data_IF_155136720842
#
_entry.id   IF_155136720842
#
_cell.length_a   1.000
_cell.length_b   1.000
_cell.length_c   1.000
_cell.angle_alpha   90.00
_cell.angle_beta   90.00
_cell.angle_gamma   90.00
#
_symmetry.space_group_name_H-M   'P 1'
#
loop_
_entity.id
_entity.type
_entity.pdbx_description
1 polymer ?
#
# COMPACT_ATOMS: atom_id res chain seq x y z
N UNK A 1 -27.63 3.82 -7.29
CA UNK A 1 -28.21 5.05 -7.84
C UNK A 1 -29.60 5.29 -7.26
N UNK A 2 -29.01 5.84 -6.45
CA UNK A 2 -30.26 6.35 -5.14
C UNK A 2 -31.53 7.40 -6.20
N UNK A 3 -32.43 7.05 -5.72
CA UNK A 3 -34.01 7.94 -6.63
C UNK A 3 -34.52 9.07 -5.82
N UNK A 4 -34.17 10.19 -6.59
CA UNK A 4 -34.45 11.32 -5.62
C UNK A 4 -35.40 12.01 -5.72
N UNK A 5 -36.03 12.64 -4.80
CA UNK A 5 -37.26 12.92 -4.96
C UNK A 5 -37.51 13.98 -6.36
N UNK A 6 -36.79 14.19 -6.97
CA UNK A 6 -36.53 14.86 -8.36
C UNK A 6 -37.25 14.02 -9.44
N UNK A 7 -36.57 12.59 -9.04
CA UNK A 7 -36.75 11.43 -10.14
C UNK A 7 -38.32 10.92 -10.11
N UNK A 8 -38.96 11.03 -8.83
CA UNK A 8 -40.06 10.91 -8.52
C UNK A 8 -41.15 11.52 -8.86
N UNK A 9 -40.57 13.00 -8.78
CA UNK A 9 -41.83 14.27 -9.53
C UNK A 9 -41.53 14.26 -11.20
N UNK A 10 -40.59 13.76 -11.82
CA UNK A 10 -40.50 13.87 -12.78
C UNK A 10 -41.84 12.50 -13.31
N UNK A 11 -41.39 11.22 -12.80
CA UNK A 11 -42.19 9.50 -12.75
C UNK A 11 -43.67 10.05 -12.49
N UNK A 12 -44.13 11.01 -12.11
CA UNK A 12 -45.45 10.98 -11.74
C UNK A 12 -45.86 12.03 -12.57
N UNK A 13 -45.40 12.74 -12.90
CA UNK A 13 -45.59 14.22 -13.90
C UNK A 13 -45.76 13.51 -15.23
N UNK A 14 -45.19 12.04 -15.88
CA UNK A 14 -44.75 11.86 -17.04
C UNK A 14 -46.25 10.63 -16.63
N UNK A 15 -46.87 10.49 -15.71
CA UNK A 15 -47.57 9.47 -15.79
C UNK A 15 -47.44 7.87 -15.53
N UNK A 16 -46.04 7.69 -15.28
CA UNK A 16 -45.62 6.39 -15.15
C UNK A 16 -45.76 5.76 -13.88
N UNK A 17 -45.89 6.46 -12.47
CA UNK A 17 -46.23 6.08 -11.25
C UNK A 17 -47.46 7.32 -10.75
N UNK A 18 -48.64 6.92 -9.91
CA UNK A 18 -49.64 7.39 -9.25
C UNK A 18 -48.84 7.84 -8.17
N UNK A 19 -49.64 8.54 -7.10
CA UNK A 19 -49.52 9.73 -6.12
C UNK A 19 -49.23 8.38 -4.54
N UNK A 20 -49.66 7.57 -4.85
CA UNK A 20 -49.61 6.37 -3.97
C UNK A 20 -48.25 5.64 -4.18
N UNK A 21 -47.87 5.09 -4.96
CA UNK A 21 -46.93 4.53 -5.34
C UNK A 21 -45.59 5.41 -5.04
N UNK A 22 -45.42 6.79 -5.42
CA UNK A 22 -44.21 7.66 -5.19
C UNK A 22 -44.75 7.66 -3.46
N UNK A 23 -45.08 7.64 -2.94
CA UNK A 23 -45.41 7.95 -1.23
C UNK A 23 -44.58 6.63 -0.73
N UNK A 24 -45.29 5.47 -1.07
CA UNK A 24 -44.82 4.15 -0.81
C UNK A 24 -43.45 3.96 -1.43
N UNK A 25 -42.48 4.20 -2.78
CA UNK A 25 -40.91 4.48 -2.63
C UNK A 25 -40.27 5.55 -2.07
N UNK A 26 -40.92 6.49 -1.46
CA UNK A 26 -40.60 7.26 -0.30
C UNK A 26 -40.27 6.71 1.14
N UNK A 27 -41.45 6.40 1.32
CA UNK A 27 -41.21 5.21 2.54
C UNK A 27 -40.59 4.17 2.94
N UNK A 28 -40.36 3.70 1.51
CA UNK A 28 -39.32 2.35 1.46
C UNK A 28 -38.16 2.79 1.29
N UNK A 29 -37.46 4.34 0.44
CA UNK A 29 -36.28 4.74 0.68
C UNK A 29 -35.70 5.05 2.14
N UNK A 30 -36.80 5.83 2.85
CA UNK A 30 -36.08 6.15 4.21
C UNK A 30 -36.18 5.39 5.41
N UNK A 31 -36.41 4.34 5.05
CA UNK A 31 -36.44 2.78 6.00
C UNK A 31 -34.98 2.32 5.85
N UNK A 32 -34.71 2.46 4.21
CA UNK A 32 -33.67 2.37 4.29
C UNK A 32 -32.27 3.56 4.42
N UNK A 33 -32.43 3.71 6.07
CA UNK A 33 -31.14 4.97 6.19
C UNK A 33 -29.54 4.27 5.21
N UNK A 34 -28.82 4.94 4.86
CA UNK A 34 -27.61 4.71 3.83
C UNK A 34 -26.69 3.81 4.44
N UNK A 35 -27.28 2.71 3.98
CA UNK A 35 -25.40 1.45 4.11
C UNK A 35 -24.60 2.08 2.96
N UNK A 36 -24.68 2.91 2.40
CA UNK A 36 -24.00 3.44 1.37
C UNK A 36 -23.46 5.07 1.96
N UNK A 37 -23.54 5.32 3.24
CA UNK A 37 -22.99 6.02 3.86
C UNK A 37 -21.57 6.91 3.76
N UNK A 38 -20.80 5.46 3.23
CA UNK A 38 -19.65 5.61 2.52
C UNK A 38 -19.27 6.01 1.20
N UNK A 39 -20.58 5.89 -0.18
CA UNK A 39 -20.60 6.13 -0.93
C UNK A 39 -21.70 7.43 -1.69
N UNK A 40 -22.41 8.22 -1.06
CA UNK A 40 -22.35 9.61 -0.85
C UNK A 40 -21.97 10.77 -0.47
N UNK A 41 -20.51 11.05 -0.41
CA UNK A 41 -19.79 11.92 -0.67
C UNK A 41 -19.67 11.34 -2.14
N UNK A 42 -20.33 11.71 -3.15
CA UNK A 42 -19.42 12.47 -4.88
C UNK A 42 -18.15 13.80 -3.50
N UNK A 43 -17.09 12.95 -3.58
CA UNK A 43 -16.66 13.85 -2.85
C UNK A 43 -16.37 15.03 -4.03
N UNK A 44 -16.92 16.59 -4.02
CA UNK A 44 -16.29 17.69 -4.57
C UNK A 44 -15.00 17.55 -4.67
N UNK A 45 -14.37 18.11 -5.85
CA UNK A 45 -13.37 18.13 -6.69
C UNK A 45 -11.87 18.29 -5.01
N UNK A 46 -12.53 18.97 -4.25
CA UNK A 46 -12.28 19.23 -2.59
C UNK A 46 -13.19 19.30 -1.79
N UNK A 47 -12.95 17.48 -1.13
CA UNK A 47 -13.03 17.38 0.25
C UNK A 47 -11.98 17.63 1.31
N UNK A 48 -12.29 18.59 2.28
CA UNK A 48 -11.38 18.89 2.80
C UNK A 48 -10.56 17.72 4.21
N UNK A 49 -11.79 16.80 4.01
CA UNK A 49 -11.37 15.64 4.96
C UNK A 49 -10.59 14.51 4.42
N UNK A 50 -11.33 13.93 2.54
CA UNK A 50 -10.07 13.57 2.24
C UNK A 50 -8.82 13.99 1.70
N UNK A 51 -8.39 15.49 2.16
CA UNK A 51 -7.53 16.01 1.68
C UNK A 51 -6.43 16.20 3.25
N UNK A 52 -6.90 16.53 4.01
CA UNK A 52 -6.22 15.59 5.56
C UNK A 52 -6.02 14.43 5.55
N UNK A 53 -6.89 13.56 5.20
CA UNK A 53 -5.89 12.17 5.21
C UNK A 53 -5.24 12.35 4.12
N UNK A 54 -5.11 12.82 2.79
CA UNK A 54 -4.00 12.26 1.95
C UNK A 54 -2.70 13.30 2.37
N UNK A 55 -3.04 14.46 2.88
CA UNK A 55 -1.98 15.21 3.66
C UNK A 55 -1.72 14.44 4.84
N UNK A 56 -2.01 13.96 5.76
CA UNK A 56 -1.69 12.90 6.58
C UNK A 56 -0.97 11.60 6.03
N UNK A 57 -1.18 11.25 5.24
CA UNK A 57 -0.44 10.25 4.45
C UNK A 57 0.87 10.92 3.75
N UNK A 58 1.01 11.78 3.40
CA UNK A 58 2.14 12.23 2.57
C UNK A 58 3.16 12.88 3.80
N UNK A 59 2.64 13.31 4.88
CA UNK A 59 3.48 13.27 5.97
C UNK A 59 4.15 12.29 7.05
N UNK A 60 3.23 11.45 6.64
CA UNK A 60 3.92 10.32 7.60
C UNK A 60 4.72 9.94 6.54
N UNK A 61 4.47 9.44 5.40
CA UNK A 61 5.44 8.86 4.02
C UNK A 61 7.03 9.81 4.01
N UNK A 62 6.89 11.01 4.08
CA UNK A 62 7.56 11.91 4.89
C UNK A 62 8.74 12.19 5.55
N UNK A 63 7.46 11.81 6.57
CA UNK A 63 8.99 11.00 8.08
C UNK A 63 9.66 10.49 8.50
N UNK A 64 8.98 9.21 7.57
CA UNK A 64 9.07 7.74 7.28
C UNK A 64 10.60 7.66 6.23
N UNK A 65 10.74 8.83 5.29
CA UNK A 65 11.38 8.69 4.20
C UNK A 65 12.72 9.36 5.02
N UNK A 66 12.51 10.67 5.78
CA UNK A 66 12.82 11.38 6.56
C UNK A 66 13.88 10.61 7.47
N UNK A 67 13.04 9.77 8.61
CA UNK A 67 13.90 9.24 9.75
C UNK A 67 14.58 8.47 9.28
N UNK A 68 14.12 7.55 8.08
CA UNK A 68 14.95 6.48 7.24
C UNK A 68 16.68 6.97 7.07
N UNK A 69 16.75 8.01 6.22
CA UNK A 69 17.85 8.68 6.20
C UNK A 69 17.89 9.61 6.86
N UNK A 70 18.12 9.80 8.05
CA UNK A 70 18.65 10.17 8.77
C UNK A 70 18.94 9.05 10.36
N UNK A 71 18.31 8.15 10.26
CA UNK A 71 18.92 6.93 10.95
C UNK A 71 19.98 6.08 10.72
N UNK A 72 19.95 6.21 9.21
CA UNK A 72 21.55 5.54 8.25
C UNK A 72 22.49 6.93 8.75
N UNK A 73 22.13 8.40 8.28
CA UNK A 73 23.43 9.05 8.88
C UNK A 73 24.21 9.01 10.50
N UNK A 74 23.17 8.66 10.72
CA UNK A 74 23.84 9.02 12.44
C UNK A 74 24.01 7.95 12.75
N UNK A 75 23.41 6.65 12.54
CA UNK A 75 23.17 5.40 13.40
C UNK A 75 24.00 4.50 12.40
N UNK A 76 24.36 4.21 11.12
CA UNK A 76 24.78 3.33 10.40
C UNK A 76 23.30 2.48 10.09
N UNK A 77 23.72 1.22 9.64
CA UNK A 77 23.18 0.21 8.78
C UNK A 77 22.15 -0.35 9.49
N UNK A 78 22.92 -0.84 11.07
CA UNK A 78 21.98 -1.55 11.96
C UNK A 78 20.48 -0.62 12.15
N UNK A 79 20.56 0.41 12.64
CA UNK A 79 18.97 0.95 13.03
C UNK A 79 18.37 1.30 11.89
N UNK A 80 18.52 1.41 10.46
CA UNK A 80 17.81 1.53 9.51
C UNK A 80 16.93 -0.16 9.42
N UNK A 81 18.18 -1.40 9.75
CA UNK A 81 17.58 -2.59 9.85
C UNK A 81 16.40 -2.56 11.09
N UNK A 82 16.60 -2.09 12.12
CA UNK A 82 15.80 -1.79 12.95
C UNK A 82 14.32 -1.78 12.34
N UNK A 83 14.54 -0.08 12.08
CA UNK A 83 12.81 0.29 11.75
C UNK A 83 12.66 -0.48 10.38
N UNK A 84 13.09 -0.92 9.54
CA UNK A 84 12.68 -1.94 8.10
C UNK A 84 12.20 -2.72 9.03
N UNK A 85 12.76 -3.76 10.06
CA UNK A 85 11.96 -4.74 10.66
C UNK A 85 10.89 -4.43 11.29
N UNK A 86 10.76 -3.49 12.39
CA UNK A 86 9.60 -2.81 13.00
C UNK A 86 8.10 -2.71 12.26
N UNK A 87 8.52 -1.97 10.64
CA UNK A 87 7.80 -1.59 10.16
C UNK A 87 7.25 -2.63 8.93
N UNK A 88 8.22 -3.72 8.66
CA UNK A 88 7.72 -4.99 8.18
C UNK A 88 6.72 -5.71 9.26
N UNK A 89 7.06 -5.95 10.28
CA UNK A 89 6.35 -6.35 11.04
C UNK A 89 5.01 -5.39 11.73
N UNK A 90 4.91 -3.84 11.57
CA UNK A 90 3.45 -3.80 11.88
C UNK A 90 2.70 -4.04 10.39
N UNK A 91 3.48 -3.74 9.08
CA UNK A 91 2.40 -4.07 8.10
C UNK A 91 1.90 -6.13 7.76
N UNK A 92 2.32 -6.70 8.31
CA UNK A 92 2.46 -8.10 8.20
C UNK A 92 1.15 -8.16 9.52
N UNK A 93 1.48 -7.90 10.66
CA UNK A 93 0.63 -7.48 11.52
C UNK A 93 -1.29 -7.36 11.69
N UNK A 94 -1.05 -5.79 10.79
CA UNK A 94 -2.21 -5.23 10.25
C UNK A 94 -2.43 -5.81 9.05
N UNK A 95 -1.69 -6.55 8.07
CA UNK A 95 -2.41 -6.62 6.98
C UNK A 95 -2.71 -8.07 7.59
N UNK A 96 -2.79 -8.89 8.10
CA UNK A 96 -2.97 -10.18 8.92
C UNK A 96 -4.49 -10.02 9.66
N UNK A 97 -4.21 -8.94 10.35
CA UNK A 97 -5.43 -8.67 11.14
C UNK A 97 -6.64 -8.34 10.05
N UNK A 98 -6.77 -7.91 9.25
CA UNK A 98 -7.43 -7.03 8.24
C UNK A 98 -7.91 -8.23 7.32
N UNK A 99 -6.78 -9.15 6.59
CA UNK A 99 -7.00 -10.42 6.00
C UNK A 99 -8.14 -10.77 6.91
N UNK A 100 -7.99 -11.12 7.93
CA UNK A 100 -8.83 -12.00 9.15
C UNK A 100 -10.30 -11.74 8.95
N UNK A 101 -10.31 -10.43 8.86
CA UNK A 101 -11.32 -9.81 9.33
C UNK A 101 -12.77 -9.33 7.76
N UNK A 102 -11.74 -9.80 6.68
CA UNK A 102 -12.53 -10.26 5.50
C UNK A 102 -12.38 -8.99 4.41
N UNK A 103 -11.55 -8.46 5.11
CA UNK A 103 -10.92 -7.24 3.68
C UNK A 103 -9.20 -7.36 3.32
N UNK A 104 -9.65 -8.48 2.34
CA UNK A 104 -8.75 -9.47 1.69
C UNK A 104 -8.03 -8.11 0.99
N UNK A 105 -8.18 -7.40 0.34
CA UNK A 105 -7.80 -6.19 -0.94
C UNK A 105 -6.80 -5.59 0.16
N UNK A 106 -7.16 -5.06 0.56
CA UNK A 106 -6.20 -4.10 1.83
C UNK A 106 -5.30 -5.12 3.03
N UNK A 107 -5.64 -6.19 2.96
CA UNK A 107 -4.79 -7.21 4.00
C UNK A 107 -4.08 -7.33 2.90
N UNK A 108 -3.85 -7.81 1.81
CA UNK A 108 -2.87 -8.27 1.14
C UNK A 108 -2.23 -7.35 0.45
N UNK A 109 -2.62 -5.81 0.43
CA UNK A 109 -1.84 -5.01 -0.17
C UNK A 109 -0.64 -4.74 1.06
N UNK A 110 -1.31 -4.10 2.31
CA UNK A 110 0.01 -4.78 3.46
C UNK A 110 0.85 -5.41 3.70
N UNK A 111 0.88 -6.81 3.27
CA UNK A 111 1.56 -7.96 3.36
C UNK A 111 2.69 -7.51 2.04
N UNK A 112 1.76 -7.29 0.81
CA UNK A 112 2.80 -6.31 -0.42
C UNK A 112 4.15 -5.29 0.24
N UNK A 113 3.52 -4.38 0.69
CA UNK A 113 4.14 -3.55 2.14
C UNK A 113 5.28 -3.61 2.66
N UNK A 114 4.66 -5.01 3.82
CA UNK A 114 5.83 -5.87 4.27
C UNK A 114 6.82 -6.69 3.68
N UNK A 115 6.29 -6.95 2.30
CA UNK A 115 7.48 -7.74 1.43
C UNK A 115 8.35 -6.22 0.88
N UNK A 116 8.05 -5.45 0.63
CA UNK A 116 8.55 -3.77 0.13
C UNK A 116 9.68 -3.75 1.19
N UNK A 117 9.56 -3.88 2.46
CA UNK A 117 10.37 -3.63 3.50
C UNK A 117 11.79 -4.89 3.41
N UNK A 118 12.10 -5.47 2.51
CA UNK A 118 12.61 -6.28 2.42
C UNK A 118 14.08 -6.10 1.90
N UNK A 119 14.41 -5.23 0.74
CA UNK A 119 15.24 -4.85 0.10
C UNK A 119 16.03 -4.31 1.31
N UNK A 120 15.52 -3.24 1.76
CA UNK A 120 15.31 -2.19 2.89
C UNK A 120 16.22 -2.67 4.03
N UNK A 121 15.85 -4.03 4.60
CA UNK A 121 16.17 -4.65 5.40
C UNK A 121 17.69 -5.44 5.40
N UNK A 122 17.41 -5.97 4.45
CA UNK A 122 19.25 -6.70 3.75
C UNK A 122 19.91 -5.54 3.24
N UNK A 123 19.46 -4.67 2.14
CA UNK A 123 20.69 -3.16 2.75
C UNK A 123 21.05 -2.87 3.42
N UNK A 124 20.28 -2.36 5.00
CA UNK A 124 20.49 -2.27 6.14
C UNK A 124 21.84 -3.14 7.12
N UNK A 125 21.17 -4.44 6.61
CA UNK A 125 22.61 -5.30 7.21
C UNK A 125 23.92 -5.60 6.69
N UNK A 126 23.80 -5.78 5.43
CA UNK A 126 24.97 -5.35 4.67
C UNK A 126 25.73 -4.24 4.90
N UNK A 127 24.92 -2.88 4.37
CA UNK A 127 25.74 -1.61 5.61
C UNK A 127 26.07 -1.68 6.80
N UNK A 128 25.42 -2.40 7.99
CA UNK A 128 25.48 -2.90 9.45
C UNK A 128 27.27 -3.57 9.34
N UNK A 129 26.88 -4.46 8.06
CA UNK A 129 27.88 -5.22 8.71
C UNK A 129 29.35 -5.07 7.67
N UNK A 130 29.45 -3.82 7.17
CA UNK A 130 30.58 -3.04 6.89
C UNK A 130 31.15 -3.46 5.04
N UNK A 131 29.82 -5.00 4.36
CA UNK A 131 30.63 -5.72 3.26
C UNK A 131 30.16 -4.55 2.32
N UNK A 132 28.65 -3.37 2.92
CA UNK A 132 28.34 -2.40 1.46
C UNK A 132 29.35 -1.19 1.17
N UNK A 133 29.39 -1.59 -0.37
CA UNK A 133 30.78 -0.84 -1.08
C UNK A 133 30.98 0.50 -0.38
N UNK A 134 32.01 1.21 -0.13
CA UNK A 134 32.29 2.41 0.01
C UNK A 134 32.28 3.66 -0.96
N UNK A 135 31.57 4.40 -1.14
CA UNK A 135 31.05 5.34 -1.98
C UNK A 135 32.05 5.96 -2.50
N UNK A 136 33.09 6.13 -1.52
CA UNK A 136 34.57 6.69 -1.97
C UNK A 136 35.27 5.79 -3.27
N UNK A 137 35.12 4.66 -3.44
CA UNK A 137 35.45 3.55 -3.93
C UNK A 137 35.41 4.10 -5.30
N UNK A 138 36.46 4.41 -6.26
CA UNK A 138 36.50 4.83 -7.81
C UNK A 138 35.54 4.48 -8.37
N UNK A 139 34.81 4.95 -9.14
CA UNK A 139 33.51 4.98 -10.24
C UNK A 139 34.16 3.73 -11.06
N UNK A 140 35.01 2.68 -10.73
CA UNK A 140 35.27 1.84 -12.49
C UNK A 140 34.56 0.46 -12.13
N UNK A 141 34.75 -0.26 -13.39
CA UNK A 141 33.40 -1.72 -14.17
C UNK A 141 33.36 -2.53 -12.63
N UNK A 142 34.65 -2.82 -11.99
CA UNK A 142 34.41 -3.39 -10.47
C UNK A 142 33.47 -3.14 -9.64
N UNK A 143 33.83 -1.60 -9.46
CA UNK A 143 32.84 -1.18 -8.50
C UNK A 143 31.60 -1.50 -8.88
N UNK A 144 30.88 -1.16 -10.27
CA UNK A 144 29.61 -1.64 -10.67
C UNK A 144 29.15 -3.10 -10.55
N UNK A 145 30.56 -4.19 -10.60
CA UNK A 145 30.03 -5.53 -10.24
C UNK A 145 29.89 -6.01 -8.90
N UNK A 146 30.79 -5.02 -8.03
CA UNK A 146 30.07 -5.52 -6.64
C UNK A 146 28.72 -4.90 -6.00
N UNK A 147 28.75 -3.66 -6.97
CA UNK A 147 27.18 -3.12 -6.61
C UNK A 147 26.25 -4.12 -6.88
N UNK A 148 26.79 -4.66 -8.15
CA UNK A 148 25.58 -5.82 -8.79
C UNK A 148 25.36 -6.45 -7.96
N UNK A 149 26.43 -7.37 -7.28
CA UNK A 149 26.57 -8.51 -6.60
C UNK A 149 25.41 -8.39 -5.12
N UNK A 150 26.14 -7.52 -4.67
CA UNK A 150 24.77 -6.55 -3.25
C UNK A 150 23.61 -6.55 -3.95
N UNK A 151 23.33 -6.24 -5.14
CA UNK A 151 21.60 -5.75 -5.27
C UNK A 151 21.09 -6.88 -5.65
N UNK A 152 21.74 -7.94 -6.12
CA UNK A 152 21.21 -9.69 -6.39
C UNK A 152 20.97 -10.28 -5.01
N UNK A 153 21.66 -10.12 -3.82
CA UNK A 153 21.08 -10.47 -2.91
C UNK A 153 20.15 -9.99 -2.18
N UNK A 154 19.81 -8.75 -2.54
CA UNK A 154 18.06 -8.17 -2.22
C UNK A 154 17.24 -8.58 -2.45
N UNK A 155 17.61 -8.47 -3.81
CA UNK A 155 16.33 -8.77 -4.90
C UNK A 155 15.96 -10.14 -4.68
N UNK A 156 16.92 -11.59 -4.68
CA UNK A 156 16.99 -12.93 -4.18
C UNK A 156 16.09 -12.80 -2.76
N UNK A 157 16.51 -12.23 -2.11
CA UNK A 157 15.89 -12.59 -0.80
C UNK A 157 14.27 -11.89 -1.05
N UNK A 158 13.79 -10.64 -1.35
CA UNK A 158 12.56 -10.50 -1.77
C UNK A 158 12.17 -11.33 -2.35
N UNK A 159 12.27 -12.20 -3.50
CA UNK A 159 11.86 -13.42 -4.03
C UNK A 159 11.63 -14.30 -3.22
N UNK A 160 12.14 -14.72 -2.72
CA UNK A 160 11.79 -15.55 -1.19
C UNK A 160 10.68 -15.27 -0.25
N UNK A 161 11.01 -13.46 0.24
CA UNK A 161 9.34 -13.20 1.30
C UNK A 161 8.29 -12.92 0.00
N UNK A 162 8.49 -12.77 -0.85
CA UNK A 162 7.12 -12.68 -1.60
C UNK A 162 6.40 -14.12 -2.02
N UNK A 163 7.15 -15.26 -2.61
CA UNK A 163 7.23 -16.27 -2.53
C UNK A 163 6.49 -17.40 -1.28
N UNK A 164 6.95 -16.63 0.12
CA UNK A 164 6.42 -16.74 1.32
C UNK A 164 5.27 -15.97 1.12
N UNK A 165 5.22 -14.70 1.25
CA UNK A 165 3.38 -14.18 1.22
C UNK A 165 2.76 -14.67 0.52
N UNK A 166 2.67 -15.00 -0.85
CA UNK A 166 2.10 -15.16 -1.76
C UNK A 166 1.58 -17.07 -1.10
N UNK A 167 2.72 -17.86 -0.58
CA UNK A 167 1.90 -19.16 -0.25
C UNK A 167 1.18 -18.95 1.21
N UNK A 168 1.46 -17.74 1.53
CA UNK A 168 0.22 -17.65 3.34
C UNK A 168 -0.78 -17.16 2.73
N UNK A 169 -0.85 -16.37 1.76
CA UNK A 169 -2.02 -15.54 1.49
C UNK A 169 -2.31 -15.35 0.16
N UNK A 170 -2.65 -15.90 -0.94
CA UNK A 170 -2.91 -15.54 -2.16
C UNK A 170 -3.26 -14.64 -2.44
N UNK A 171 -2.79 -13.79 -2.86
CA UNK A 171 -3.04 -12.30 -3.61
C UNK A 171 -2.63 -11.83 -4.87
N UNK A 172 -3.67 -11.61 -5.56
CA UNK A 172 -2.71 -11.05 -7.00
C UNK A 172 -1.92 -9.86 -7.08
N UNK A 173 -1.66 -9.18 -6.37
CA UNK A 173 -0.58 -7.83 -6.42
C UNK A 173 0.36 -8.31 -5.77
N UNK A 174 0.54 -9.66 -5.36
CA UNK A 174 1.84 -9.97 -4.76
C UNK A 174 2.51 -10.64 -6.48
N UNK A 175 1.97 -11.09 -6.90
CA UNK A 175 2.59 -11.78 -8.14
C UNK A 175 3.46 -10.25 -9.15
N UNK A 176 2.28 -9.18 -8.75
CA UNK A 176 3.31 -7.90 -9.62
C UNK A 176 4.53 -7.42 -8.64
N UNK A 177 4.34 -7.22 -7.59
CA UNK A 177 6.00 -7.08 -6.78
C UNK A 177 6.55 -7.63 -6.84
N UNK A 178 6.39 -9.59 -7.23
CA UNK A 178 7.13 -10.32 -7.09
C UNK A 178 8.14 -10.34 -8.72
N UNK A 179 7.06 -10.15 -10.10
CA UNK A 179 7.61 -9.97 -11.52
C UNK A 179 8.47 -8.58 -11.22
N UNK A 180 8.27 -7.59 -10.67
CA UNK A 180 8.99 -6.37 -10.54
C UNK A 180 10.48 -6.68 -9.72
N UNK A 181 10.43 -7.49 -8.64
CA UNK A 181 11.36 -8.15 -7.74
C UNK A 181 12.52 -9.06 -8.99
N UNK A 182 11.38 -10.14 -9.91
CA UNK A 182 12.33 -10.60 -10.50
C UNK A 182 12.83 -9.95 -12.06
N UNK A 183 12.38 -8.87 -12.58
CA UNK A 183 12.58 -8.09 -13.33
C UNK A 183 14.40 -7.29 -12.86
N UNK A 184 13.81 -6.62 -11.36
CA UNK A 184 15.50 -5.99 -10.83
C UNK A 184 16.60 -6.90 -11.38
N UNK A 185 15.85 -8.50 -10.69
CA UNK A 185 17.29 -9.42 -10.65
C UNK A 185 17.83 -9.94 -12.00
N UNK A 186 16.96 -9.67 -13.15
CA UNK A 186 17.29 -9.80 -14.59
C UNK A 186 18.10 -8.44 -15.29
N UNK A 187 17.95 -7.29 -14.69
CA UNK A 187 19.00 -6.44 -14.81
C UNK A 187 20.07 -6.16 -14.23
N UNK A 188 20.75 -6.72 -12.95
CA UNK A 188 21.85 -7.00 -12.46
C UNK A 188 22.46 -8.37 -12.78
N UNK A 189 22.26 -9.26 -13.54
CA UNK A 189 22.76 -10.32 -13.89
C UNK A 189 23.75 -9.96 -15.35
#
# INVERSE_FOLDING_TARGET
MAITDRDLAELRDAGIIDAGTADRIRAWSAGRAPRDADAADEPGWFDPARTAYYLGAVLILFALGWFALEAWKRYGGWTLAGVALAYGALFAWLGDRLWRGGERVAGGLLFTAAAGMTPLLVFSVQAGLGVWPDAAARAGPEHYRALAGHRVVMEAATILVLLLAIRLRPFAFHAAALAAAVVALAFDL
#
